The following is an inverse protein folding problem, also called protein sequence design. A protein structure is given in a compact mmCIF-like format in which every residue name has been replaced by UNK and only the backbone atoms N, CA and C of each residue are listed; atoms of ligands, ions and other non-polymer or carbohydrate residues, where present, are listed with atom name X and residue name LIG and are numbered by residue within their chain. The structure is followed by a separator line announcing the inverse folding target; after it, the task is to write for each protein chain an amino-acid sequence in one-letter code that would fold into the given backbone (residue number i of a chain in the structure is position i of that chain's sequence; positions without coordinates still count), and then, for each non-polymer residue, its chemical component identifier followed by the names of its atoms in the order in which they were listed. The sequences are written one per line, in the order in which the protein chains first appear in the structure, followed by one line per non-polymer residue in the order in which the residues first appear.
data_IF_606192234359
#
_entry.id   IF_606192234359
#
_cell.length_a   1.000
_cell.length_b   1.000
_cell.length_c   1.000
_cell.angle_alpha   90.00
_cell.angle_beta   90.00
_cell.angle_gamma   90.00
#
_symmetry.space_group_name_H-M   'P 1'
#
loop_
_entity.id
_entity.type
_entity.pdbx_description
1 polymer ?
#
# COMPACT_ATOMS: atom_id res chain seq x y z
N UNK A 1 0.97 3.31 32.44
CA UNK A 1 1.59 4.21 31.52
C UNK A 1 0.61 4.00 30.28
N UNK A 2 1.03 5.25 29.67
CA UNK A 2 0.20 5.37 28.29
C UNK A 2 1.07 4.61 26.78
N UNK A 3 0.91 3.82 26.72
CA UNK A 3 1.44 2.59 25.80
C UNK A 3 1.46 3.28 24.04
N UNK A 4 2.12 3.65 23.43
CA UNK A 4 2.14 3.99 22.05
C UNK A 4 2.69 3.13 21.14
N UNK A 5 2.60 3.01 19.79
CA UNK A 5 3.35 2.52 19.01
C UNK A 5 4.74 3.19 17.97
N UNK A 6 5.79 2.23 17.10
CA UNK A 6 6.41 2.75 16.81
C UNK A 6 7.09 2.15 15.33
N UNK A 7 7.32 2.51 14.54
CA UNK A 7 7.97 1.60 13.47
C UNK A 7 9.30 1.41 13.79
N UNK A 8 9.98 0.39 13.68
CA UNK A 8 11.28 0.09 13.80
C UNK A 8 11.67 -0.61 12.39
N UNK A 9 11.14 -0.69 11.40
CA UNK A 9 11.75 -1.33 10.27
C UNK A 9 10.49 -1.63 9.29
N UNK A 10 11.94 -1.07 8.09
CA UNK A 10 10.92 -1.65 6.40
C UNK A 10 11.46 -2.28 5.67
N UNK A 11 10.39 -2.67 4.67
CA UNK A 11 10.98 -3.53 4.01
C UNK A 11 10.17 -3.88 2.56
N UNK A 12 10.54 -4.30 1.18
CA UNK A 12 10.04 -3.68 0.06
C UNK A 12 10.41 -4.74 -0.75
N UNK A 13 9.37 -5.49 -1.77
CA UNK A 13 10.01 -6.42 -2.67
C UNK A 13 8.95 -6.02 -3.97
N UNK A 14 10.14 -6.12 -5.19
CA UNK A 14 9.01 -5.98 -6.47
C UNK A 14 9.50 -7.47 -7.22
N UNK A 15 8.94 -8.13 -7.82
CA UNK A 15 9.05 -8.82 -8.58
C UNK A 15 10.12 -8.51 -10.16
N UNK A 16 10.76 -9.54 -10.61
CA UNK A 16 11.92 -9.39 -10.80
C UNK A 16 11.50 -8.63 -12.38
N UNK A 17 10.34 -9.20 -13.17
CA UNK A 17 9.78 -8.65 -14.13
C UNK A 17 9.41 -7.03 -14.26
N UNK A 18 10.32 -6.53 -14.87
CA UNK A 18 9.90 -5.36 -14.98
C UNK A 18 9.39 -4.79 -16.51
N UNK A 19 7.89 -4.50 -17.15
CA UNK A 19 7.48 -4.04 -17.58
C UNK A 19 7.46 -2.62 -17.91
N UNK A 20 7.98 -2.17 -19.33
CA UNK A 20 7.30 -0.93 -19.89
C UNK A 20 6.31 -0.38 -20.36
N UNK A 21 6.05 0.48 -20.36
CA UNK A 21 5.42 1.26 -21.31
C UNK A 21 5.19 0.44 -22.56
N UNK A 22 6.79 0.46 -23.23
CA UNK A 22 6.96 0.35 -24.46
C UNK A 22 6.14 -1.40 -24.85
N UNK A 23 6.71 -2.62 -23.92
CA UNK A 23 6.33 -3.76 -23.29
C UNK A 23 5.02 -3.85 -24.07
N UNK A 24 4.16 -2.98 -22.67
CA UNK A 24 2.72 -3.15 -23.19
C UNK A 24 1.97 -2.53 -24.33
N UNK A 25 2.83 -1.59 -24.98
CA UNK A 25 1.94 -0.95 -26.09
C UNK A 25 2.19 -2.52 -27.06
N UNK A 26 3.43 -3.02 -26.90
CA UNK A 26 4.05 -4.09 -27.93
C UNK A 26 2.94 -5.30 -27.86
N UNK A 27 2.59 -5.29 -26.46
CA UNK A 27 1.69 -6.38 -26.38
C UNK A 27 0.05 -6.23 -27.07
N UNK A 28 -0.24 -4.81 -26.48
CA UNK A 28 -1.66 -4.68 -26.81
C UNK A 28 -1.73 -4.12 -28.04
N UNK A 29 -1.11 -3.63 -28.50
CA UNK A 29 -0.88 -3.44 -30.56
C UNK A 29 -1.18 -5.09 -31.07
N UNK A 30 -0.70 -5.98 -30.32
CA UNK A 30 -0.90 -7.38 -31.28
C UNK A 30 -1.88 -7.80 -31.25
N UNK A 31 -2.55 -7.39 -30.29
CA UNK A 31 -4.45 -7.56 -30.19
C UNK A 31 -5.32 -6.20 -30.87
N UNK A 32 -4.36 -5.19 -31.11
CA UNK A 32 -5.09 -4.32 -32.23
C UNK A 32 -5.61 -3.63 -31.27
N UNK A 33 -5.06 -3.21 -30.21
CA UNK A 33 -5.78 -1.64 -29.10
C UNK A 33 -4.34 -0.84 -29.10
N UNK A 34 -4.33 0.46 -29.21
CA UNK A 34 -3.90 1.45 -29.60
C UNK A 34 -3.34 1.98 -28.11
N UNK A 35 -1.94 2.34 -28.08
CA UNK A 35 -1.82 3.24 -26.84
C UNK A 35 -0.35 3.33 -27.36
N UNK A 36 0.30 4.54 -26.47
CA UNK A 36 1.79 4.58 -26.42
C UNK A 36 2.03 5.25 -25.34
N UNK A 37 3.76 5.03 -25.23
CA UNK A 37 4.44 5.62 -23.87
C UNK A 37 3.91 6.75 -23.43
N UNK A 38 3.71 7.84 -24.24
CA UNK A 38 3.33 9.32 -23.94
C UNK A 38 1.80 9.42 -23.39
N UNK A 39 0.78 8.29 -24.16
CA UNK A 39 -0.68 8.46 -23.60
C UNK A 39 -0.23 8.22 -22.22
N UNK A 40 0.28 6.87 -21.98
CA UNK A 40 0.23 6.47 -20.58
C UNK A 40 0.95 6.99 -19.38
N UNK A 41 2.01 7.99 -19.79
CA UNK A 41 3.03 9.11 -18.68
C UNK A 41 2.11 10.79 -18.62
N UNK A 42 1.36 10.71 -19.99
CA UNK A 42 0.30 11.73 -19.32
C UNK A 42 -0.76 12.05 -18.72
N UNK A 43 -0.89 10.52 -18.51
CA UNK A 43 -1.94 10.43 -17.87
C UNK A 43 -1.83 9.86 -16.15
N UNK A 44 -0.71 9.15 -16.44
CA UNK A 44 -1.02 8.39 -14.74
C UNK A 44 0.47 8.70 -14.16
N UNK A 45 1.76 9.43 -15.08
CA UNK A 45 2.80 9.45 -14.65
C UNK A 45 4.08 8.22 -14.72
N UNK A 46 3.17 6.99 -14.95
CA UNK A 46 3.88 5.49 -15.02
C UNK A 46 4.93 5.25 -16.36
N UNK A 47 5.87 4.88 -16.41
CA UNK A 47 6.76 4.11 -17.54
C UNK A 47 7.21 3.36 -17.14
N UNK A 48 7.07 2.19 -15.90
CA UNK A 48 7.13 1.24 -16.06
C UNK A 48 6.48 0.97 -14.54
N UNK A 49 6.24 -0.67 -14.58
CA UNK A 49 5.59 -1.55 -13.25
C UNK A 49 6.57 -2.89 -13.71
N UNK A 50 5.98 -3.74 -12.48
CA UNK A 50 6.79 -4.89 -12.37
C UNK A 50 5.38 -5.92 -12.16
N UNK A 51 5.46 -6.99 -12.69
CA UNK A 51 4.62 -8.22 -12.73
C UNK A 51 5.20 -9.76 -12.34
N UNK A 52 4.83 -10.49 -10.97
CA UNK A 52 4.41 -11.64 -10.98
C UNK A 52 5.04 -12.45 -11.87
N UNK A 53 5.90 -13.22 -11.60
CA UNK A 53 5.97 -14.63 -12.45
C UNK A 53 5.10 -15.77 -12.48
N UNK A 54 4.10 -16.11 -13.61
CA UNK A 54 3.69 -17.03 -13.19
C UNK A 54 3.85 -18.13 -11.87
N UNK A 55 2.43 -18.13 -11.35
CA UNK A 55 2.79 -19.32 -9.63
C UNK A 55 3.29 -18.49 -8.97
N UNK A 56 3.38 -17.46 -9.24
CA UNK A 56 4.31 -16.22 -7.44
C UNK A 56 3.02 -15.59 -6.95
N UNK A 57 2.78 -16.05 -5.84
CA UNK A 57 1.53 -15.45 -5.10
C UNK A 57 1.74 -13.92 -4.23
N UNK A 58 0.42 -13.58 -3.62
CA UNK A 58 0.76 -12.08 -2.60
C UNK A 58 2.06 -12.51 -1.51
N UNK A 59 1.50 -13.74 -1.33
CA UNK A 59 2.43 -14.42 -0.15
C UNK A 59 3.65 -14.23 -0.26
N UNK A 60 4.11 -14.91 -1.54
CA UNK A 60 5.50 -15.12 -1.84
C UNK A 60 6.47 -13.51 -1.72
N UNK A 61 5.00 -12.75 -2.81
CA UNK A 61 5.35 -11.08 -2.33
C UNK A 61 5.99 -10.59 -0.76
N UNK A 62 5.47 -11.29 -0.26
CA UNK A 62 4.93 -10.67 1.35
C UNK A 62 5.92 -10.96 1.74
N UNK A 63 6.18 -12.31 1.86
CA UNK A 63 7.73 -12.95 2.41
C UNK A 63 8.53 -12.04 2.31
N UNK A 64 9.32 -11.71 1.35
CA UNK A 64 10.41 -11.47 0.59
C UNK A 64 10.54 -9.62 1.52
N UNK A 65 9.40 -8.55 1.33
CA UNK A 65 9.03 -7.82 1.97
C UNK A 65 9.85 -7.62 3.04
N UNK A 66 8.62 -8.68 3.96
CA UNK A 66 8.65 -9.25 5.37
C UNK A 66 10.41 -9.58 6.15
N UNK A 67 11.13 -10.31 5.73
CA UNK A 67 12.46 -10.34 5.43
C UNK A 67 13.38 -9.62 5.50
N UNK A 68 12.75 -8.27 4.84
CA UNK A 68 14.00 -7.16 4.80
C UNK A 68 13.21 -6.14 6.23
N UNK A 69 12.02 -6.49 6.36
CA UNK A 69 11.73 -5.21 7.46
C UNK A 69 11.99 -5.83 8.80
N UNK A 70 12.09 -7.16 9.17
CA UNK A 70 12.32 -7.97 9.86
C UNK A 70 14.02 -7.85 10.33
N UNK A 71 14.79 -7.72 9.04
CA UNK A 71 16.35 -7.49 9.12
C UNK A 71 16.55 -6.23 9.45
N UNK A 72 15.47 -5.37 9.41
CA UNK A 72 16.22 -3.92 9.67
C UNK A 72 15.60 -3.68 10.87
N UNK A 73 14.31 -4.32 11.68
CA UNK A 73 14.21 -4.22 13.19
C UNK A 73 15.26 -4.93 13.71
N UNK A 74 15.92 -6.00 13.28
CA UNK A 74 16.83 -6.47 14.02
C UNK A 74 15.60 -7.51 15.07
N UNK A 75 14.73 -8.02 14.47
CA UNK A 75 14.15 -9.22 14.89
C UNK A 75 14.31 -10.88 14.00
N UNK A 76 13.55 -11.82 14.56
CA UNK A 76 13.63 -12.93 14.17
C UNK A 76 12.41 -13.26 13.82
N UNK A 77 11.82 -14.00 13.37
CA UNK A 77 10.23 -14.24 12.47
C UNK A 77 9.16 -14.88 13.86
N UNK A 78 10.08 -15.26 14.84
CA UNK A 78 9.51 -15.80 16.29
C UNK A 78 9.08 -14.64 17.68
N UNK A 79 9.92 -13.26 16.92
CA UNK A 79 9.53 -12.29 17.90
C UNK A 79 8.46 -11.55 17.81
N UNK A 80 7.90 -11.68 16.08
CA UNK A 80 6.26 -11.09 16.04
C UNK A 80 5.28 -12.17 16.50
N UNK A 81 4.26 -11.46 16.84
CA UNK A 81 3.02 -11.97 17.35
C UNK A 81 1.82 -11.64 16.96
N UNK A 82 1.68 -10.71 15.57
CA UNK A 82 0.95 -10.63 14.93
C UNK A 82 1.28 -10.33 13.33
N UNK A 83 0.48 -10.72 12.69
CA UNK A 83 0.57 -10.34 11.00
C UNK A 83 -0.89 -9.82 10.55
N UNK A 84 -0.57 -8.84 10.07
CA UNK A 84 -1.61 -8.14 9.25
C UNK A 84 -1.47 -8.01 7.43
N UNK A 85 -2.17 -8.72 7.19
CA UNK A 85 -1.84 -8.64 5.39
C UNK A 85 -3.26 -7.36 4.86
N UNK A 86 -2.46 -6.48 4.02
CA UNK A 86 -3.61 -5.82 3.67
C UNK A 86 -2.90 -6.53 2.00
N UNK A 87 -4.39 -7.09 1.95
CA UNK A 87 -4.36 -7.67 0.39
C UNK A 87 -5.87 -7.39 -0.43
N UNK A 88 -5.75 -7.19 -1.69
CA UNK A 88 -7.27 -7.07 -2.57
C UNK A 88 -7.08 -8.57 -3.66
N UNK A 89 -6.06 -9.06 -3.67
CA UNK A 89 -5.28 -10.51 -4.46
C UNK A 89 -4.50 -11.03 -3.62
N UNK A 90 -5.75 -11.74 -2.81
CA UNK A 90 -4.86 -12.82 -1.85
C UNK A 90 -4.50 -14.03 -2.57
N UNK A 91 -4.12 -15.09 -1.64
CA UNK A 91 -3.41 -16.38 -2.44
C UNK A 91 -4.62 -17.13 -2.97
N UNK A 92 -5.77 -17.39 -1.95
CA UNK A 92 -6.88 -18.07 -2.15
C UNK A 92 -8.29 -16.86 -2.46
N UNK A 93 -8.04 -16.57 -3.46
CA UNK A 93 -9.47 -15.86 -3.94
C UNK A 93 -10.43 -15.67 -3.55
N UNK A 94 -11.21 -15.60 -2.53
CA UNK A 94 -12.64 -15.26 -2.34
C UNK A 94 -13.09 -16.78 -1.21
N UNK A 95 -11.59 -17.27 -0.85
CA UNK A 95 -12.00 -18.61 -0.15
C UNK A 95 -10.34 -18.19 0.81
N UNK A 96 -10.37 -19.18 1.87
CA UNK A 96 -8.98 -19.50 3.27
C UNK A 96 -8.57 -20.53 2.55
N UNK A 97 -6.78 -20.53 3.15
CA UNK A 97 -6.44 -19.97 4.84
C UNK A 97 -6.67 -18.35 3.69
N UNK A 98 -6.25 -17.53 5.07
CA UNK A 98 -5.96 -16.00 5.07
C UNK A 98 -4.46 -15.63 4.60
N UNK A 99 -4.01 -15.08 3.40
CA UNK A 99 -2.81 -14.73 3.52
C UNK A 99 -2.04 -14.25 4.38
N UNK A 100 -2.10 -14.13 5.14
CA UNK A 100 -1.16 -13.81 6.44
C UNK A 100 -0.72 -15.20 6.80
N UNK A 101 -1.92 -16.09 7.33
CA UNK A 101 -1.43 -17.37 7.42
C UNK A 101 -0.54 -18.09 7.01
N UNK A 102 -0.71 -17.56 5.19
CA UNK A 102 0.72 -18.37 4.57
C UNK A 102 1.54 -17.69 4.88
N UNK A 103 1.53 -16.70 5.11
CA UNK A 103 2.61 -15.89 5.14
C UNK A 103 3.87 -16.00 6.77
N UNK A 104 2.71 -16.25 7.14
CA UNK A 104 3.53 -16.80 9.07
C UNK A 104 3.91 -18.19 8.72
N UNK A 105 3.36 -18.88 8.01
CA UNK A 105 3.87 -20.42 7.38
C UNK A 105 5.76 -20.61 6.94
N UNK A 106 4.95 -19.50 5.90
CA UNK A 106 6.62 -19.83 4.65
C UNK A 106 7.79 -18.62 5.48
N UNK A 107 7.23 -17.68 6.61
CA UNK A 107 8.53 -16.99 7.62
C UNK A 107 8.76 -18.35 8.30
N UNK A 108 8.29 -19.11 8.49
CA UNK A 108 8.55 -20.22 10.05
C UNK A 108 8.46 -19.70 11.41
N UNK A 109 6.99 -18.97 11.78
CA UNK A 109 6.26 -18.54 12.74
C UNK A 109 5.87 -19.68 13.42
N UNK A 110 6.87 -19.92 14.77
CA UNK A 110 5.21 -21.02 15.83
C UNK A 110 5.76 -20.10 16.89
N UNK A 111 5.23 -19.21 17.49
CA UNK A 111 5.03 -18.67 18.72
C UNK A 111 3.44 -18.68 18.77
N UNK A 112 2.47 -19.53 17.70
CA UNK A 112 1.11 -19.06 17.88
C UNK A 112 0.53 -17.83 17.57
N UNK A 113 1.50 -16.76 17.10
CA UNK A 113 0.92 -15.28 17.21
C UNK A 113 -0.30 -15.24 16.15
N UNK A 114 -1.08 -14.14 16.26
CA UNK A 114 -2.56 -13.92 15.32
C UNK A 114 -1.65 -13.54 13.86
N UNK A 115 -3.20 -13.89 12.99
CA UNK A 115 -2.31 -13.84 11.55
C UNK A 115 -4.09 -13.40 11.08
N UNK A 116 -3.98 -12.77 10.56
CA UNK A 116 -5.84 -11.70 9.76
C UNK A 116 -5.05 -10.91 8.25
N UNK A 117 -5.88 -10.96 7.46
CA UNK A 117 -6.10 -10.32 6.24
C UNK A 117 -7.01 -8.89 6.65
N UNK A 118 -6.96 -7.78 6.04
CA UNK A 118 -7.52 -6.66 5.96
C UNK A 118 -7.81 -6.33 4.58
N UNK A 119 -9.25 -5.82 4.17
CA UNK A 119 -9.18 -5.78 2.75
C UNK A 119 -9.83 -4.30 2.32
N UNK A 120 -9.13 -3.11 2.39
CA UNK A 120 -9.80 -2.04 2.28
C UNK A 120 -8.59 -1.63 0.78
N UNK A 121 -8.86 -2.33 -0.48
CA UNK A 121 -8.12 -2.15 -1.52
C UNK A 121 -6.52 -1.17 -0.90
N UNK A 122 -6.33 -0.12 -1.91
CA UNK A 122 -5.74 0.85 -2.00
C UNK A 122 -5.21 1.77 -0.55
N UNK A 123 -6.16 1.43 0.31
CA UNK A 123 -5.84 2.62 1.19
C UNK A 123 -5.86 1.10 2.47
N UNK A 124 -5.83 -0.12 2.10
CA UNK A 124 -5.50 -0.85 3.09
C UNK A 124 -4.26 -0.87 4.14
N UNK A 125 -3.28 -0.87 3.28
CA UNK A 125 -2.21 -0.49 4.62
C UNK A 125 -2.02 0.49 5.28
N UNK A 126 -2.87 1.81 5.48
CA UNK A 126 -3.31 2.07 6.34
C UNK A 126 -4.24 2.29 7.30
N UNK A 127 -4.94 1.24 6.72
CA UNK A 127 -6.17 0.37 7.52
C UNK A 127 -5.42 -0.43 8.46
N UNK A 128 -4.44 -1.33 7.69
CA UNK A 128 -3.66 -2.61 8.26
C UNK A 128 -2.73 -1.17 10.37
N UNK A 129 -2.10 -0.76 9.46
CA UNK A 129 -1.58 0.52 10.53
C UNK A 129 -2.27 0.52 11.58
N UNK A 130 -3.66 1.24 11.24
CA UNK A 130 -4.55 1.68 11.87
C UNK A 130 -4.83 0.95 12.84
N UNK A 131 -4.90 -0.50 12.66
CA UNK A 131 -5.09 -1.56 13.42
C UNK A 131 -4.11 -2.35 14.46
N UNK A 132 -3.24 -2.59 13.94
CA UNK A 132 -2.02 -2.32 14.65
C UNK A 132 -1.24 -1.41 15.68
N UNK A 133 -2.13 -0.30 15.24
CA UNK A 133 -1.97 0.67 16.18
C UNK A 133 -2.58 0.20 17.70
N UNK A 134 -3.73 0.22 17.15
CA UNK A 134 -5.07 0.21 18.18
C UNK A 134 -4.34 -1.52 19.08
N UNK A 135 -4.24 -2.52 18.56
CA UNK A 135 -4.05 -3.68 19.20
C UNK A 135 -2.65 -3.13 19.75
N UNK A 136 -1.30 -2.68 19.40
CA UNK A 136 0.10 -2.24 20.43
C UNK A 136 -0.84 -1.64 22.02
N UNK A 137 -1.65 -0.23 21.18
CA UNK A 137 -1.75 0.96 22.49
C UNK A 137 -2.80 -0.04 23.33
N UNK A 138 -3.77 -1.24 23.17
CA UNK A 138 -4.36 -1.45 24.00
C UNK A 138 -3.95 -2.79 24.82
N UNK A 139 -2.39 -3.11 24.50
CA UNK A 139 -1.13 -4.04 25.08
C UNK A 139 -1.75 -5.40 24.85
N UNK A 140 -2.63 -5.73 23.16
CA UNK A 140 -3.07 -7.06 22.75
C UNK A 140 -1.84 -7.71 22.40
N UNK A 141 -0.82 -6.44 22.08
CA UNK A 141 0.14 -7.27 21.18
C UNK A 141 1.49 -6.10 21.25
N UNK A 142 2.76 -6.66 21.09
CA UNK A 142 3.97 -5.88 21.08
C UNK A 142 4.45 -5.63 19.89
N UNK A 143 5.12 -6.80 18.91
CA UNK A 143 5.70 -6.78 17.98
C UNK A 143 4.23 -7.19 16.51
N UNK A 144 4.36 -6.40 15.85
CA UNK A 144 3.21 -6.46 14.33
C UNK A 144 3.83 -6.43 13.31
N UNK A 145 3.91 -7.37 12.63
CA UNK A 145 4.42 -7.23 11.17
C UNK A 145 3.01 -6.67 10.26
N UNK A 146 3.01 -4.99 9.74
CA UNK A 146 2.33 -5.11 8.51
C UNK A 146 2.49 -5.23 7.54
N UNK A 147 1.93 -5.89 6.35
CA UNK A 147 2.36 -5.55 4.67
C UNK A 147 1.52 -5.37 4.17
N UNK A 148 1.38 -4.25 3.22
CA UNK A 148 0.77 -4.71 1.87
C UNK A 148 1.00 -5.78 0.74
N UNK A 149 0.69 -6.05 -0.04
CA UNK A 149 1.13 -6.99 -0.79
C UNK A 149 -0.06 -7.46 -2.20
N UNK A 150 -0.18 -7.29 -3.24
CA UNK A 150 -1.00 -7.28 -4.40
C UNK A 150 0.37 -8.16 -5.93
N UNK A 151 -0.99 -8.87 -6.44
CA UNK A 151 -0.38 -9.20 -7.65
C UNK A 151 -1.83 -8.68 -9.01
N UNK A 152 -1.56 -7.29 -8.42
CA UNK A 152 -2.66 -6.91 -9.22
C UNK A 152 -2.74 -7.17 -10.76
N UNK A 153 -1.47 -7.78 -11.63
CA UNK A 153 -1.28 -8.18 -13.04
C UNK A 153 -2.48 -9.23 -13.10
N UNK A 154 -3.06 -10.13 -11.73
CA UNK A 154 -3.78 -11.80 -12.41
C UNK A 154 -5.44 -10.86 -12.86
N UNK A 155 -5.52 -9.75 -12.03
CA UNK A 155 -6.92 -9.40 -12.13
C UNK A 155 -6.89 -8.30 -13.05
N UNK A 156 -6.29 -8.14 -14.06
CA UNK A 156 -6.23 -7.02 -15.15
C UNK A 156 -6.59 -7.70 -16.30
N UNK A 157 -8.08 -6.85 -17.03
CA UNK A 157 -8.07 -7.36 -18.48
C UNK A 157 -7.08 -6.73 -19.08
N UNK A 158 -5.86 -6.78 -20.02
CA UNK A 158 -5.18 -6.50 -20.80
C UNK A 158 -6.11 -6.51 -22.83
N UNK A 159 -7.47 -6.57 -22.31
CA UNK A 159 -7.58 -5.76 -23.29
C UNK A 159 -8.40 -4.19 -23.55
N UNK A 160 -8.95 -4.16 -21.94
CA UNK A 160 -8.66 -2.97 -21.69
C UNK A 160 -7.66 -1.88 -20.99
N UNK A 161 -7.13 -0.97 -22.35
CA UNK A 161 -6.17 -0.24 -22.21
C UNK A 161 -6.38 0.70 -20.67
N UNK A 162 -7.71 1.16 -20.22
CA UNK A 162 -8.22 1.81 -19.68
C UNK A 162 -7.61 1.89 -17.89
N UNK A 163 -6.85 0.62 -17.83
CA UNK A 163 -6.63 0.14 -16.29
C UNK A 163 -5.65 -1.25 -16.52
N UNK A 164 -5.21 -1.75 -17.47
CA UNK A 164 -4.12 -2.73 -17.72
C UNK A 164 -2.69 -1.89 -18.13
N UNK A 165 -2.66 -0.70 -17.87
CA UNK A 165 -1.65 0.32 -17.69
C UNK A 165 -0.91 0.73 -16.94
N UNK A 166 -1.97 0.68 -15.49
CA UNK A 166 -1.58 2.03 -14.72
C UNK A 166 -1.39 0.88 -13.49
N UNK A 167 -1.82 -0.70 -13.05
CA UNK A 167 -1.70 -1.38 -12.32
C UNK A 167 -0.19 -2.52 -12.34
N UNK A 168 0.69 -2.35 -11.04
CA UNK A 168 1.93 -3.48 -11.14
C UNK A 168 1.80 -4.36 -9.84
N UNK A 169 2.67 -5.24 -9.75
CA UNK A 169 2.50 -5.74 -8.54
C UNK A 169 3.86 -5.47 -7.86
N UNK A 170 3.57 -6.42 -6.26
CA UNK A 170 4.66 -5.49 -5.36
C UNK A 170 4.07 -6.23 -4.04
N UNK A 171 5.17 -5.91 -2.49
CA UNK A 171 4.95 -6.04 -1.08
C UNK A 171 5.77 -5.07 -0.77
N UNK A 172 5.04 -4.56 0.23
CA UNK A 172 6.22 -3.67 1.04
C UNK A 172 5.47 -4.47 2.55
N UNK A 173 6.64 -3.87 3.47
CA UNK A 173 6.14 -4.20 5.20
C UNK A 173 6.95 -3.21 6.07
N UNK A 174 6.44 -3.12 7.03
CA UNK A 174 6.51 -2.43 8.63
C UNK A 174 6.72 -3.34 9.17
N UNK A 175 7.70 -3.35 10.54
CA UNK A 175 7.51 -3.50 11.60
C UNK A 175 7.38 -2.81 12.71
N UNK A 176 6.20 -2.89 13.67
CA UNK A 176 5.27 -2.01 14.53
C UNK A 176 5.84 -2.49 15.93
N UNK A 177 6.23 -1.74 17.19
CA UNK A 177 6.60 -2.29 18.23
C UNK A 177 5.55 -1.39 19.22
N UNK A 178 5.54 -1.73 20.32
CA UNK A 178 5.43 -0.96 20.98
C UNK A 178 6.34 -0.30 22.38
N UNK A 179 6.03 1.16 22.50
CA UNK A 179 6.83 2.24 22.99
C UNK A 179 6.37 3.07 24.05
N UNK A 180 7.34 3.83 24.82
CA UNK A 180 6.73 4.43 25.73
C UNK A 180 6.71 5.44 24.43
N UNK A 181 7.30 6.04 23.77
CA UNK A 181 7.54 7.37 22.61
C UNK A 181 6.58 7.18 21.73
N UNK A 182 5.59 8.03 21.66
CA UNK A 182 4.91 8.19 20.12
C UNK A 182 5.72 7.73 18.77
N UNK A 183 5.17 7.22 17.94
CA UNK A 183 5.56 7.10 17.09
C UNK A 183 4.91 7.39 15.77
N UNK A 184 3.36 6.37 16.08
CA UNK A 184 2.24 6.67 15.40
C UNK A 184 1.37 8.19 16.53
N UNK A 185 1.80 9.05 15.24
CA UNK A 185 1.04 10.32 16.47
C UNK A 185 -0.56 10.11 16.03
N UNK A 186 -1.51 10.24 15.33
CA UNK A 186 -2.69 10.01 15.01
C UNK A 186 -3.06 9.16 13.48
N UNK A 187 -4.33 9.07 13.52
CA UNK A 187 -4.72 7.85 12.56
C UNK A 187 -6.73 8.48 12.35
N UNK A 188 -6.36 8.40 10.95
CA UNK A 188 -8.20 8.75 10.80
C UNK A 188 -8.40 7.49 9.22
N UNK A 189 -9.62 7.04 9.82
CA UNK A 189 -10.22 5.95 8.45
C UNK A 189 -11.71 6.39 8.16
N UNK A 190 -12.07 5.70 7.10
CA UNK A 190 -13.59 6.17 6.70
C UNK A 190 -13.55 5.62 5.64
N UNK A 191 -15.00 5.29 5.22
CA UNK A 191 -15.90 4.34 4.01
C UNK A 191 -17.25 5.05 3.92
N UNK A 192 -17.27 5.25 2.45
CA UNK A 192 -18.82 5.19 1.81
C UNK A 192 -18.79 4.24 0.77
N UNK A 193 -19.99 3.55 1.60
CA UNK A 193 -20.53 1.70 0.93
C UNK A 193 -21.09 2.80 -0.52
N UNK A 194 -21.69 3.82 -0.66
CA UNK A 194 -22.51 4.10 -1.62
C UNK A 194 -21.88 4.27 -2.66
N UNK A 195 -20.73 3.90 -2.74
CA UNK A 195 -19.52 4.36 -3.89
C UNK A 195 -18.83 3.27 -4.75
N UNK A 196 -19.44 2.06 -4.12
CA UNK A 196 -18.53 0.53 -4.46
C UNK A 196 -18.70 0.12 -5.86
N UNK A 197 -19.47 0.53 -6.45
CA UNK A 197 -19.56 -0.02 -8.09
C UNK A 197 -18.41 0.76 -8.86
N UNK A 198 -17.70 1.98 -8.05
CA UNK A 198 -17.04 2.84 -9.18
C UNK A 198 -15.19 2.22 -9.08
N UNK A 199 -15.29 1.44 -8.81
CA UNK A 199 -13.61 0.46 -8.32
C UNK A 199 -14.22 -0.63 -8.05
N UNK A 200 -14.17 -1.63 -8.68
CA UNK A 200 -14.94 -2.91 -7.50
C UNK A 200 -13.94 -4.07 -9.16
N UNK A 201 -14.66 -5.58 -8.16
CA UNK A 201 -14.35 -6.70 -8.53
C UNK A 201 -15.47 -7.32 -9.10
N UNK A 202 -16.35 -6.74 -10.35
CA UNK A 202 -17.97 -7.18 -9.80
C UNK A 202 -17.87 -8.94 -10.55
N UNK A 203 -19.09 -9.57 -9.99
CA UNK A 203 -19.60 -11.20 -10.15
C UNK A 203 -18.10 -12.42 -9.70
N UNK A 204 -17.16 -11.76 -9.16
CA UNK A 204 -15.95 -12.50 -8.78
C UNK A 204 -16.44 -13.99 -8.06
N UNK A 205 -17.51 -13.98 -7.24
CA UNK A 205 -17.88 -15.29 -6.44
C UNK A 205 -19.37 -15.17 -7.15
N UNK A 206 -19.83 -16.87 -7.69
CA UNK A 206 -21.00 -17.31 -7.88
C UNK A 206 -21.96 -17.16 -8.72
N UNK A 207 -21.63 -15.98 -9.71
CA UNK A 207 -22.55 -16.02 -10.86
C UNK A 207 -21.88 -16.26 -12.55
N UNK A 208 -20.89 -15.83 -12.80
CA UNK A 208 -20.27 -16.29 -13.74
C UNK A 208 -19.20 -17.02 -13.71
N UNK A 209 -18.36 -17.00 -15.00
CA UNK A 209 -17.77 -18.76 -14.99
C UNK A 209 -16.64 -18.22 -13.78
N UNK A 210 -15.64 -19.19 -13.30
CA UNK A 210 -14.96 -18.54 -12.64
C UNK A 210 -13.42 -18.26 -13.44
N UNK A 211 -12.94 -17.13 -13.33
CA UNK A 211 -11.69 -16.58 -13.95
C UNK A 211 -11.56 -15.23 -15.24
N UNK A 212 -13.35 -15.05 -14.94
CA UNK A 212 -14.00 -14.16 -16.47
C UNK A 212 -13.62 -12.30 -15.50
N UNK A 213 -14.29 -12.38 -14.17
CA UNK A 213 -13.96 -11.23 -13.77
C UNK A 213 -12.49 -10.49 -13.34
N UNK A 214 -12.55 -8.77 -14.14
CA UNK A 214 -11.73 -8.63 -13.90
C UNK A 214 -12.08 -7.42 -13.27
N UNK A 215 -11.04 -6.84 -13.03
CA UNK A 215 -11.72 -4.99 -12.42
C UNK A 215 -11.73 -4.02 -12.95
N UNK A 216 -13.00 -3.67 -12.36
CA UNK A 216 -13.62 -2.74 -13.44
C UNK A 216 -13.34 -1.21 -12.66
N UNK A 217 -12.88 -0.17 -13.29
CA UNK A 217 -13.03 1.13 -12.79
C UNK A 217 -13.36 2.32 -13.66
N UNK A 218 -14.34 3.21 -12.72
CA UNK A 218 -14.66 4.27 -13.48
C UNK A 218 -13.90 5.70 -13.05
N UNK A 219 -12.94 5.48 -14.30
CA UNK A 219 -12.17 6.51 -13.62
C UNK A 219 -11.88 8.16 -13.34
N UNK A 220 -12.81 9.40 -14.08
CA UNK A 220 -13.24 10.18 -13.65
C UNK A 220 -13.95 10.10 -12.40
N UNK A 221 -14.41 9.21 -11.70
CA UNK A 221 -15.60 8.96 -10.56
C UNK A 221 -14.47 9.05 -9.47
N UNK A 222 -13.43 7.74 -9.59
CA UNK A 222 -12.62 7.56 -8.71
C UNK A 222 -11.30 8.79 -8.63
N UNK A 223 -11.30 9.37 -9.88
CA UNK A 223 -9.90 10.27 -9.14
C UNK A 223 -11.12 11.67 -8.65
N UNK A 224 -12.34 11.92 -8.74
CA UNK A 224 -13.02 13.53 -8.19
C UNK A 224 -12.92 13.11 -6.72
N UNK A 225 -13.28 11.74 -6.44
CA UNK A 225 -13.88 11.45 -5.19
C UNK A 225 -12.45 11.32 -4.29
N UNK A 226 -11.29 10.85 -5.08
CA UNK A 226 -9.78 10.61 -4.37
C UNK A 226 -9.81 12.07 -3.83
N UNK A 227 -9.31 13.05 -4.89
CA UNK A 227 -9.01 14.31 -4.52
C UNK A 227 -9.68 15.00 -3.47
N UNK A 228 -11.01 14.77 -3.67
CA UNK A 228 -12.06 15.50 -2.42
C UNK A 228 -11.70 14.54 -1.09
N UNK A 229 -11.87 13.38 -0.74
CA UNK A 229 -11.21 12.88 0.73
C UNK A 229 -9.40 13.17 0.84
N UNK A 230 -9.06 12.95 -0.06
CA UNK A 230 -7.00 12.79 0.41
C UNK A 230 -6.96 13.91 1.54
N UNK A 231 -7.29 15.47 1.05
CA UNK A 231 -6.60 16.63 2.06
C UNK A 231 -7.50 16.30 3.32
N UNK A 232 -9.31 16.24 2.96
CA UNK A 232 -9.31 16.31 4.42
C UNK A 232 -9.28 14.93 5.84
N UNK A 233 -8.58 13.90 4.88
CA UNK A 233 -8.32 12.52 5.87
C UNK A 233 -7.02 13.26 6.23
N UNK A 234 -6.25 14.19 5.91
CA UNK A 234 -4.96 14.28 6.16
C UNK A 234 -5.01 15.54 7.41
N UNK A 235 -5.42 16.54 7.05
CA UNK A 235 -5.80 17.45 7.78
C UNK A 235 -6.86 17.13 9.06
N UNK A 236 -7.58 15.95 8.75
CA UNK A 236 -7.90 15.34 10.50
C UNK A 236 -6.86 14.83 11.05
N UNK A 237 -6.12 13.83 10.36
CA UNK A 237 -4.87 13.40 11.24
C UNK A 237 -4.18 14.25 11.66
N UNK A 238 -4.02 15.83 11.14
CA UNK A 238 -2.66 16.73 11.96
C UNK A 238 -3.77 17.34 12.96
N UNK A 239 -4.65 17.11 13.01
CA UNK A 239 -5.92 18.02 13.51
C UNK A 239 -5.89 17.64 15.06
N UNK A 240 -6.07 15.59 15.04
CA UNK A 240 -5.88 14.84 16.07
C UNK A 240 -4.72 14.81 16.77
N UNK A 241 -3.31 15.00 16.17
CA UNK A 241 -2.40 15.05 16.26
C UNK A 241 -1.51 16.78 17.27
N UNK A 242 -2.70 17.17 16.76
CA UNK A 242 -2.04 18.96 17.34
C UNK A 242 -1.25 19.47 16.61
N UNK A 243 -1.38 19.40 15.31
CA UNK A 243 0.00 19.39 14.55
C UNK A 243 -0.60 20.24 13.10
N UNK A 244 0.18 21.01 12.98
CA UNK A 244 0.33 21.81 11.42
C UNK A 244 0.69 21.56 10.16
N UNK A 245 0.37 22.21 9.33
CA UNK A 245 0.65 21.04 7.78
C UNK A 245 1.96 21.52 7.72
N UNK A 246 3.08 22.44 7.87
CA UNK A 246 4.03 22.67 7.72
C UNK A 246 5.14 21.56 8.27
N UNK A 247 4.80 20.99 9.32
CA UNK A 247 5.50 20.18 10.40
C UNK A 247 5.50 19.09 9.85
N UNK A 248 4.90 18.51 8.88
CA UNK A 248 4.96 17.34 7.69
C UNK A 248 6.27 17.79 6.67
N UNK A 249 7.15 16.48 7.33
CA UNK A 249 8.32 16.82 6.53
C UNK A 249 8.40 15.74 4.91
N UNK A 250 7.50 14.84 5.34
CA UNK A 250 7.36 13.66 3.84
C UNK A 250 5.81 13.59 4.04
N UNK A 251 5.19 13.33 2.58
CA UNK A 251 3.84 13.35 2.10
C UNK A 251 4.11 11.77 1.48
N UNK A 252 3.91 10.75 1.80
CA UNK A 252 3.62 9.69 1.38
C UNK A 252 2.40 8.36 0.55
N UNK A 253 1.73 9.12 -0.47
CA UNK A 253 0.55 9.48 -0.41
C UNK A 253 0.63 7.68 -1.42
N UNK A 254 -1.06 7.16 -1.50
CA UNK A 254 -0.92 6.10 -2.38
C UNK A 254 -0.53 6.44 -3.50
N UNK A 255 0.51 5.72 -4.15
CA UNK A 255 0.85 5.68 -5.85
C UNK A 255 -0.25 5.35 -6.80
N UNK A 256 -1.37 5.91 -6.76
CA UNK A 256 -2.56 6.00 -7.89
C UNK A 256 -1.67 6.41 -9.35
N UNK A 257 -1.53 7.98 -9.51
CA UNK A 257 -1.43 8.72 -10.56
C UNK A 257 -0.85 9.56 -10.00
N UNK A 258 0.00 10.06 -10.57
CA UNK A 258 1.02 11.60 -10.36
C UNK A 258 0.06 12.75 -10.44
N UNK A 259 -1.30 12.77 -10.78
CA UNK A 259 -2.27 13.74 -11.14
C UNK A 259 -3.10 14.04 -9.99
N UNK A 260 -3.07 12.74 -9.36
CA UNK A 260 -4.11 12.76 -7.68
C UNK A 260 -2.56 13.20 -6.57
N UNK A 261 -1.92 12.59 -6.72
CA UNK A 261 -0.81 12.88 -5.79
C UNK A 261 -0.23 14.38 -5.50
N UNK A 262 -0.10 14.79 -7.14
CA UNK A 262 0.19 16.63 -7.07
C UNK A 262 -0.61 17.40 -6.38
N UNK A 263 -2.22 16.70 -7.16
CA UNK A 263 -3.34 17.60 -6.38
C UNK A 263 -3.34 17.50 -4.68
N UNK A 264 -2.91 16.01 -4.21
CA UNK A 264 -3.18 16.33 -2.62
C UNK A 264 -2.21 17.07 -2.50
N UNK A 265 -0.91 17.08 -2.49
CA UNK A 265 0.54 17.88 -1.99
C UNK A 265 -0.22 19.54 -2.21
N UNK A 266 -0.39 19.01 -3.56
CA UNK A 266 -0.60 21.45 -3.62
C UNK A 266 -1.71 21.78 -3.02
N UNK A 267 -2.50 20.83 -2.48
CA UNK A 267 -3.90 21.12 -1.64
C UNK A 267 -3.65 21.26 0.18
N UNK A 268 -2.70 20.50 0.48
CA UNK A 268 -2.03 20.41 1.50
C UNK A 268 -0.91 21.77 1.64
N UNK A 269 -1.02 22.44 0.98
CA UNK A 269 0.21 23.23 0.82
C UNK A 269 1.72 23.19 0.60
N UNK A 270 2.17 21.93 0.70
CA UNK A 270 3.19 20.80 0.91
C UNK A 270 3.58 21.27 -0.86
N UNK A 271 4.91 21.56 -0.89
CA UNK A 271 5.81 21.24 -1.77
C UNK A 271 6.20 19.91 -2.74
N UNK A 272 6.42 20.17 -3.55
CA UNK A 272 6.09 18.21 -4.71
C UNK A 272 7.52 17.91 -4.07
N UNK A 273 8.48 18.36 -3.74
CA UNK A 273 9.91 18.07 -3.41
C UNK A 273 9.65 16.74 -2.19
N UNK A 274 8.53 17.20 -1.39
CA UNK A 274 8.32 16.51 -0.14
C UNK A 274 7.42 15.54 0.12
N UNK A 275 6.87 15.19 -1.10
CA UNK A 275 6.33 13.87 -1.67
C UNK A 275 6.76 12.74 -2.08
N UNK A 276 7.07 11.35 -1.29
CA UNK A 276 7.32 10.61 -2.29
C UNK A 276 7.01 10.03 -3.60
N UNK A 277 7.73 9.98 -4.49
CA UNK A 277 7.06 9.47 -5.83
C UNK A 277 7.79 8.12 -6.13
N UNK A 278 6.83 7.06 -6.75
CA UNK A 278 7.44 6.06 -6.99
C UNK A 278 6.60 5.06 -7.96
N UNK A 279 5.40 5.82 -8.45
CA UNK A 279 4.58 5.40 -9.03
C UNK A 279 4.97 5.39 -10.61
N UNK A 280 5.97 5.83 -10.95
CA UNK A 280 6.89 6.05 -12.28
C UNK A 280 7.27 5.11 -12.70
N UNK A 281 7.89 4.33 -11.82
CA UNK A 281 8.56 2.68 -11.93
C UNK A 281 8.22 1.69 -11.07
N UNK A 282 6.96 1.49 -10.32
CA UNK A 282 6.47 0.50 -9.73
C UNK A 282 5.01 0.65 -10.43
N UNK A 283 4.22 1.57 -11.02
CA UNK A 283 3.08 1.34 -11.36
C UNK A 283 2.23 1.42 -10.06
N UNK A 284 0.79 1.74 -9.96
CA UNK A 284 -0.38 1.69 -9.15
C UNK A 284 0.00 -0.27 -8.21
N UNK A 285 0.74 -0.39 -7.68
CA UNK A 285 0.77 -1.35 -6.74
C UNK A 285 -0.35 -1.40 -5.33
N UNK A 286 -1.60 -1.01 -5.42
CA UNK A 286 -2.66 -1.05 -4.46
C UNK A 286 -1.82 -0.74 -3.27
N UNK A 287 -2.57 -1.65 -2.29
CA UNK A 287 -2.26 -2.19 -1.02
C UNK A 287 -0.73 -1.68 -0.69
N UNK A 288 0.50 -2.50 -1.72
CA UNK A 288 1.27 -2.27 -0.83
C UNK A 288 2.09 -1.07 -1.86
N UNK A 289 1.62 0.31 -2.02
CA UNK A 289 1.97 1.43 -3.05
C UNK A 289 2.77 1.89 -1.73
N UNK A 290 2.32 2.26 -0.79
CA UNK A 290 2.43 3.11 0.51
C UNK A 290 3.80 3.05 1.12
N UNK A 291 4.10 1.07 1.31
CA UNK A 291 5.28 0.67 2.47
C UNK A 291 6.38 0.40 1.30
N UNK A 292 5.93 0.08 -0.07
CA UNK A 292 6.93 0.18 -1.46
C UNK A 292 7.48 1.68 -1.18
N UNK A 293 6.38 2.88 -1.41
CA UNK A 293 7.24 4.45 -1.43
C UNK A 293 8.40 4.56 0.00
N UNK A 294 7.44 3.84 1.07
CA UNK A 294 8.08 4.03 2.39
C UNK A 294 9.41 4.05 2.73
N UNK A 295 9.53 2.19 1.71
CA UNK A 295 10.65 1.72 1.93
C UNK A 295 12.08 1.99 1.04
N UNK A 296 11.44 2.94 -0.15
CA UNK A 296 12.69 3.21 -0.87
C UNK A 296 13.13 4.52 -0.44
N UNK A 297 12.19 5.42 0.14
CA UNK A 297 12.42 6.80 0.72
C UNK A 297 13.01 6.14 1.93
N UNK A 298 13.30 5.51 2.98
CA UNK A 298 13.90 4.85 3.72
C UNK A 298 15.48 4.95 3.17
N UNK A 299 15.71 4.12 2.36
CA UNK A 299 16.65 3.31 2.16
C UNK A 299 17.22 3.90 1.19
N UNK A 300 17.05 5.14 0.36
CA UNK A 300 17.81 6.49 -0.24
C UNK A 300 18.22 7.10 0.88
N UNK A 301 17.72 7.36 2.27
CA UNK A 301 18.23 8.23 3.15
C UNK A 301 17.34 9.58 3.40
N UNK A 302 16.16 9.90 2.39
CA UNK A 302 15.09 10.82 2.28
C UNK A 302 14.53 10.67 3.65
N UNK A 303 14.04 9.94 4.31
CA UNK A 303 13.70 9.76 5.53
C UNK A 303 14.35 9.90 6.42
N UNK A 304 14.80 10.61 7.78
CA UNK A 304 15.07 10.35 9.01
C UNK A 304 14.66 10.39 9.76
N UNK A 305 15.39 9.78 11.43
CA UNK A 305 14.78 9.78 12.42
C UNK A 305 14.49 11.79 12.75
N UNK A 306 13.23 11.60 13.39
CA UNK A 306 12.75 12.94 14.32
C UNK A 306 11.95 13.51 12.95
N UNK A 307 11.77 13.05 12.04
CA UNK A 307 10.89 13.63 11.05
C UNK A 307 9.67 13.15 11.07
N UNK A 308 8.28 14.00 10.43
CA UNK A 308 7.03 13.30 10.43
C UNK A 308 6.75 12.93 9.31
N UNK A 309 6.00 11.86 9.20
CA UNK A 309 5.41 11.59 7.67
C UNK A 309 4.26 11.30 7.65
N UNK A 310 3.45 11.67 6.82
CA UNK A 310 1.47 11.88 6.46
C UNK A 310 1.73 10.62 5.58
N UNK A 311 1.04 9.34 5.55
CA UNK A 311 0.60 8.78 4.74
C UNK A 311 -1.08 8.87 4.49
N UNK A 312 -1.45 8.73 3.15
CA UNK A 312 -2.44 8.62 2.98
C UNK A 312 -2.98 7.67 1.83
N UNK A 313 -3.93 7.22 1.78
CA UNK A 313 -4.42 5.98 0.77
C UNK A 313 -6.04 6.33 0.95
N UNK A 314 -6.75 5.77 -0.61
CA UNK A 314 -7.74 5.66 -0.95
C UNK A 314 -8.23 4.67 -2.10
N UNK A 315 -9.30 3.87 -1.85
CA UNK A 315 -9.30 2.74 -2.21
C UNK A 315 -10.55 2.24 -2.88
N UNK A 316 -11.21 1.26 -3.21
CA UNK A 316 -12.45 0.60 -4.08
C UNK A 316 -13.58 0.62 -2.38
N UNK A 317 -14.91 0.72 -2.42
CA UNK A 317 -15.29 0.61 -1.28
C UNK A 317 -16.70 1.19 -0.92
N UNK A 318 -16.48 2.72 -1.38
CA UNK A 318 -14.81 3.15 -1.55
C UNK A 318 -14.23 3.70 0.24
N UNK A 319 -12.73 3.45 0.32
CA UNK A 319 -12.30 3.42 1.73
C UNK A 319 -11.18 4.24 1.70
N UNK A 320 -10.87 5.12 2.76
CA UNK A 320 -10.01 6.06 2.69
C UNK A 320 -9.02 6.54 4.10
N UNK A 321 -8.18 6.50 4.37
CA UNK A 321 -7.71 6.96 5.62
C UNK A 321 -5.87 7.78 5.35
N UNK A 322 -5.48 7.96 6.59
CA UNK A 322 -4.12 8.54 7.22
C UNK A 322 -3.67 7.98 8.42
N UNK A 323 -2.21 7.79 7.98
CA UNK A 323 -1.21 7.81 9.68
C UNK A 323 -0.71 8.82 9.19
N UNK A 324 -0.73 10.08 10.08
CA UNK A 324 0.54 10.60 10.32
C UNK A 324 1.47 9.99 12.02
N UNK A 325 2.58 10.01 11.06
CA UNK A 325 4.06 9.39 12.26
C UNK A 325 5.14 10.02 12.42
N UNK A 326 5.71 9.76 13.83
CA UNK A 326 7.43 10.02 13.58
C UNK A 326 8.29 8.80 13.68
N UNK A 327 8.98 9.28 12.88
CA UNK A 327 10.42 8.49 12.98
C UNK A 327 11.34 8.67 13.72
N UNK A 328 11.00 7.75 14.79
CA UNK A 328 11.66 7.55 15.89
C UNK A 328 13.17 7.16 16.35
N UNK A 329 13.54 5.77 15.28
CA UNK A 329 14.77 5.42 15.03
C UNK A 329 15.23 5.83 13.61
N UNK A 330 16.30 5.52 14.02
CA UNK A 330 17.48 5.72 12.82
C UNK A 330 17.40 4.35 12.16
N UNK A 331 16.38 4.35 11.28
CA UNK A 331 16.06 3.40 9.90
C UNK A 331 17.02 3.16 8.76
N UNK A 332 17.97 3.69 8.99
CA UNK A 332 18.61 3.16 7.91
C UNK A 332 20.17 2.54 8.66
N UNK A 333 20.78 2.67 9.30
CA UNK A 333 21.81 2.92 10.04
C UNK A 333 22.08 1.16 10.79
N UNK A 334 21.25 0.34 10.10
CA UNK A 334 21.73 -1.02 10.84
C UNK A 334 21.95 -2.14 9.27
#
# INVERSE_FOLDING_TARGET
MTLYSKIIGTGSYLPERRVTNQDLTDQLAAKGIETSDEWIVSRSGISARHFAEPGEKSSDLAVKAAKRALDMAGLQPNDIDLIIVASSTPDFFGSFPSTACIVQQKLGITNNGAAVDVQAVCSGFVYAMSTADAFIRAGMNKNVLVIGSEVFSRILDFNDRTTCVLFGDGAGAVVMTASQEPGILATALHADGRHSGILCMPDSFGGAVAGEAYLYMDGPAVFKLAVSVLEKVALEALEKADMAQDQIDWLIPHQANIRIMNSTAKKLGLPLEKMVVTVDQHGNTSAASIPLALDAAVRDGRIKKGQNIMMEGVGGGFTWGAVLARITDDLGAR
#
